data_IF_278687707100
#
_entry.id   IF_278687707100
#
_cell.length_a   1.000
_cell.length_b   1.000
_cell.length_c   1.000
_cell.angle_alpha   90.00
_cell.angle_beta   90.00
_cell.angle_gamma   90.00
#
_symmetry.space_group_name_H-M   'P 1'
#
loop_
_entity.id
_entity.type
_entity.pdbx_description
1 polymer ?
#
# COMPACT_ATOMS: atom_id res chain seq x y z
N UNK A 1 15.91 3.54 -6.99
CA UNK A 1 14.94 2.88 -7.01
C UNK A 1 15.79 1.75 -6.43
N UNK A 2 15.21 0.75 -6.02
CA UNK A 2 15.76 -0.44 -5.19
C UNK A 2 15.07 -1.54 -5.76
N UNK A 3 15.15 -2.79 -6.36
CA UNK A 3 14.71 -4.07 -6.86
C UNK A 3 14.55 -4.80 -5.96
N UNK A 4 13.19 -4.89 -5.24
CA UNK A 4 12.91 -6.26 -4.13
C UNK A 4 12.52 -7.77 -4.91
N UNK A 5 13.13 -8.71 -4.98
CA UNK A 5 12.71 -9.98 -5.61
C UNK A 5 11.99 -10.67 -4.58
N UNK A 6 10.97 -11.03 -5.09
CA UNK A 6 10.21 -12.17 -4.40
C UNK A 6 10.58 -13.36 -4.93
N UNK A 7 11.01 -14.06 -4.45
CA UNK A 7 11.52 -15.06 -5.32
C UNK A 7 10.63 -16.70 -4.94
N UNK A 8 10.16 -17.22 -5.77
CA UNK A 8 10.31 -18.74 -6.40
C UNK A 8 9.62 -19.35 -7.44
N UNK A 9 10.03 -19.56 -8.43
CA UNK A 9 9.25 -19.94 -9.61
C UNK A 9 8.26 -19.24 -10.90
N UNK A 10 8.85 -19.04 -12.11
CA UNK A 10 8.20 -18.40 -13.14
C UNK A 10 7.18 -17.35 -13.21
N UNK A 11 7.73 -16.69 -14.14
CA UNK A 11 6.89 -15.00 -15.30
C UNK A 11 6.98 -14.20 -13.82
N UNK A 12 7.96 -13.71 -13.86
CA UNK A 12 8.43 -11.77 -13.80
C UNK A 12 6.93 -11.03 -14.15
N UNK A 13 6.44 -10.85 -12.66
CA UNK A 13 5.39 -10.17 -12.39
C UNK A 13 6.08 -8.96 -11.66
N UNK A 14 7.19 -7.79 -12.36
CA UNK A 14 7.90 -6.78 -12.34
C UNK A 14 6.50 -5.60 -11.92
N UNK A 15 5.74 -5.87 -10.76
CA UNK A 15 4.71 -4.90 -9.94
C UNK A 15 5.19 -3.51 -9.79
N UNK A 16 5.29 -2.87 -10.57
CA UNK A 16 5.27 -1.44 -10.65
C UNK A 16 4.28 -0.39 -9.88
N UNK A 17 3.68 -1.30 -8.86
CA UNK A 17 2.96 -0.60 -7.54
C UNK A 17 3.59 0.49 -6.76
N UNK A 18 2.65 1.29 -6.56
CA UNK A 18 2.80 2.30 -5.50
C UNK A 18 3.40 1.84 -4.20
N UNK A 19 2.36 0.92 -4.09
CA UNK A 19 3.05 0.34 -2.56
C UNK A 19 2.16 -1.34 -2.96
N UNK A 20 3.04 -2.38 -1.75
CA UNK A 20 2.27 -3.45 -1.66
C UNK A 20 2.11 -4.05 -0.08
N UNK A 21 1.05 -4.51 -0.18
CA UNK A 21 0.47 -4.40 1.00
C UNK A 21 0.57 -6.18 1.11
N UNK A 22 1.41 -6.79 2.06
CA UNK A 22 1.86 -8.12 2.01
C UNK A 22 0.43 -8.94 3.42
N UNK A 23 0.14 -9.89 3.07
CA UNK A 23 -0.66 -11.02 3.82
C UNK A 23 -0.29 -11.07 5.24
N UNK A 24 -1.21 -11.09 6.09
CA UNK A 24 -1.07 -11.40 7.61
C UNK A 24 -0.08 -12.23 8.23
N UNK A 25 0.58 -12.32 9.04
CA UNK A 25 1.74 -13.40 9.29
C UNK A 25 0.70 -13.94 10.48
N UNK A 26 1.33 -15.09 10.72
CA UNK A 26 0.81 -15.71 11.99
C UNK A 26 1.04 -15.40 13.08
N UNK A 27 1.26 -13.74 13.49
CA UNK A 27 1.79 -13.14 14.84
C UNK A 27 0.74 -11.71 14.50
N UNK A 28 -0.27 -11.56 13.43
CA UNK A 28 -1.32 -10.79 13.27
C UNK A 28 -0.75 -9.80 12.48
N UNK A 29 0.73 -9.55 12.29
CA UNK A 29 1.03 -8.49 11.83
C UNK A 29 0.92 -8.30 10.39
N UNK A 30 0.72 -7.41 9.74
CA UNK A 30 0.64 -6.89 8.08
C UNK A 30 1.84 -5.95 7.98
N UNK A 31 2.38 -6.42 6.81
CA UNK A 31 3.78 -5.23 6.24
C UNK A 31 3.45 -4.92 5.09
N UNK A 32 3.36 -3.34 5.29
CA UNK A 32 3.28 -2.44 4.25
C UNK A 32 4.52 -2.25 3.54
N UNK A 33 4.94 -2.30 2.08
CA UNK A 33 5.60 -1.64 1.80
C UNK A 33 5.75 -0.48 0.25
N UNK A 34 6.17 0.95 0.67
CA UNK A 34 5.96 1.84 -0.22
C UNK A 34 6.91 2.39 -0.88
N UNK A 35 6.73 2.75 -2.43
CA UNK A 35 8.08 3.55 -2.86
C UNK A 35 8.58 4.59 -2.09
N UNK A 36 8.17 5.83 -3.15
CA UNK A 36 8.72 6.81 -2.87
C UNK A 36 7.61 7.90 -1.92
N UNK A 37 7.73 9.33 -1.61
CA UNK A 37 7.25 9.95 -0.69
C UNK A 37 5.69 10.03 -0.89
N UNK A 38 5.55 10.10 -2.59
CA UNK A 38 3.85 10.19 -2.99
C UNK A 38 3.42 8.31 -2.74
N UNK A 39 3.71 7.45 -2.20
CA UNK A 39 3.52 6.05 -2.62
C UNK A 39 3.36 6.15 -0.93
N UNK A 40 3.63 6.66 -0.01
CA UNK A 40 3.47 6.52 1.46
C UNK A 40 2.29 7.45 1.52
N UNK A 41 2.15 8.47 1.02
CA UNK A 41 0.73 9.06 1.44
C UNK A 41 -0.23 8.19 0.60
N UNK A 42 -0.13 7.28 0.02
CA UNK A 42 -1.30 6.79 -0.72
C UNK A 42 -1.40 5.05 0.58
N UNK A 43 -0.32 4.43 0.86
CA UNK A 43 0.36 3.65 1.58
C UNK A 43 -0.73 3.77 3.19
N UNK A 44 -0.51 5.08 3.39
CA UNK A 44 -1.24 5.83 4.66
C UNK A 44 -2.62 5.77 4.80
N UNK A 45 -3.35 6.66 3.57
CA UNK A 45 -4.72 6.61 3.25
C UNK A 45 -5.31 4.92 3.07
N UNK A 46 -5.05 4.37 2.55
CA UNK A 46 -5.14 2.83 2.77
C UNK A 46 -5.34 2.13 4.21
N UNK A 47 -3.85 2.46 5.19
CA UNK A 47 -4.46 1.92 6.38
C UNK A 47 -5.24 3.06 7.41
N UNK A 48 -5.46 4.26 7.12
CA UNK A 48 -6.09 4.99 7.27
C UNK A 48 -8.04 4.11 7.29
N UNK A 49 -8.07 3.71 6.00
CA UNK A 49 -9.02 2.92 5.35
C UNK A 49 -9.32 1.52 6.25
N UNK A 50 -8.62 1.27 6.57
CA UNK A 50 -8.53 -0.03 6.88
C UNK A 50 -8.63 -0.31 8.51
N UNK A 51 -8.53 0.76 9.16
CA UNK A 51 -8.33 0.85 10.51
C UNK A 51 -9.81 1.82 11.43
N UNK A 52 -9.95 3.29 10.60
CA UNK A 52 -10.75 4.03 11.08
C UNK A 52 -11.79 4.00 10.13
N UNK A 53 -12.15 3.23 8.69
CA UNK A 53 -12.97 2.70 7.90
C UNK A 53 -13.08 3.86 6.40
N UNK A 54 -13.71 3.66 5.79
CA UNK A 54 -13.40 4.21 4.77
C UNK A 54 -13.96 6.02 4.16
N UNK A 55 -14.95 6.47 5.42
CA UNK A 55 -14.99 7.03 5.15
C UNK A 55 -14.29 8.35 5.83
N UNK A 56 -13.94 7.73 7.20
CA UNK A 56 -12.13 8.76 7.88
C UNK A 56 -11.60 8.98 6.80
N UNK A 57 -11.03 7.96 5.52
CA UNK A 57 -9.99 7.99 4.63
C UNK A 57 -10.15 8.88 3.94
N UNK A 58 -11.43 8.93 3.36
CA UNK A 58 -12.20 9.90 2.43
C UNK A 58 -12.34 11.32 2.83
N UNK A 59 -12.47 11.87 3.62
CA UNK A 59 -12.58 12.63 4.51
C UNK A 59 -10.80 13.00 4.92
N UNK A 60 -10.57 12.59 5.15
CA UNK A 60 -8.85 12.49 5.38
C UNK A 60 -8.22 12.55 4.31
N UNK A 61 -8.62 12.34 2.97
CA UNK A 61 -7.58 12.55 1.40
C UNK A 61 -8.47 14.07 1.22
N UNK A 62 -9.64 14.55 1.51
CA UNK A 62 -10.57 15.97 1.12
C UNK A 62 -9.63 16.78 2.27
N UNK A 63 -9.21 16.71 3.05
CA UNK A 63 -8.68 17.58 4.14
C UNK A 63 -7.74 18.16 3.88
N UNK A 64 -6.36 17.05 3.21
CA UNK A 64 -5.15 17.28 2.49
C UNK A 64 -5.08 17.80 1.11
N UNK A 65 -6.32 17.82 0.77
CA UNK A 65 -6.31 17.76 -0.75
C UNK A 65 -5.84 17.17 -1.44
N UNK A 66 -5.64 15.71 -1.21
CA UNK A 66 -4.79 14.92 -2.05
C UNK A 66 -5.47 13.71 -2.52
N UNK A 67 -4.93 13.53 -3.84
CA UNK A 67 -5.52 12.91 -5.20
C UNK A 67 -4.97 11.52 -5.03
N UNK A 68 -5.59 10.78 -4.37
CA UNK A 68 -4.98 9.46 -4.00
C UNK A 68 -5.09 8.69 -5.32
N UNK A 69 -4.46 7.45 -4.79
CA UNK A 69 -4.18 6.45 -6.28
C UNK A 69 -4.22 5.15 -5.71
N UNK A 70 -4.93 3.82 -6.53
CA UNK A 70 -4.65 2.53 -6.24
C UNK A 70 -3.82 2.00 -5.60
N UNK A 71 -3.76 0.85 -5.36
CA UNK A 71 -2.39 -0.32 -5.10
C UNK A 71 -3.04 -1.91 -4.90
N UNK A 72 -2.54 -2.84 -5.36
CA UNK A 72 -2.28 -3.92 -5.49
C UNK A 72 -2.29 -4.23 -4.00
N UNK A 73 -3.43 -5.50 -3.65
CA UNK A 73 -3.19 -6.28 -2.18
C UNK A 73 -3.38 -7.71 -2.53
N UNK A 74 -1.75 -8.17 -1.67
CA UNK A 74 -1.79 -9.73 -1.92
C UNK A 74 -1.59 -10.72 -0.53
#
# INVERSE_FOLDING_TARGET
MREMTAGKGSTEIVVVERFVVKSVNEKGLRVVTSGGVSCEMDSCLWLVGETAGEQIRDQSAYMIQYARRGCLVL
#
